data_IF_850220845248
#
_entry.id   IF_850220845248
#
_cell.length_a   1.000
_cell.length_b   1.000
_cell.length_c   1.000
_cell.angle_alpha   90.00
_cell.angle_beta   90.00
_cell.angle_gamma   90.00
#
_symmetry.space_group_name_H-M   'P 1'
#
loop_
_entity.id
_entity.type
_entity.pdbx_description
1 polymer ?
#
# COMPACT_ATOMS: atom_id res chain seq x y z
N UNK A 1 5.38 8.00 9.94
CA UNK A 1 3.94 8.25 10.74
C UNK A 1 2.91 8.34 9.62
N UNK A 2 3.37 8.37 8.12
CA UNK A 2 2.08 8.25 7.09
C UNK A 2 1.65 6.45 6.89
N UNK A 3 2.62 5.83 7.29
CA UNK A 3 2.59 4.19 7.10
C UNK A 3 1.32 3.84 7.85
N UNK A 4 0.92 4.50 8.80
CA UNK A 4 -0.43 4.23 10.05
C UNK A 4 -1.60 4.34 9.14
N UNK A 5 -1.54 5.71 8.30
CA UNK A 5 -2.75 6.22 7.10
C UNK A 5 -3.47 5.29 6.53
N UNK A 6 -2.10 4.74 5.69
CA UNK A 6 -1.70 4.16 4.31
C UNK A 6 -2.36 2.27 4.67
N UNK A 7 -1.87 1.82 6.43
CA UNK A 7 -2.78 0.48 6.70
C UNK A 7 -4.31 0.88 6.90
N UNK A 8 -5.02 1.24 7.79
CA UNK A 8 -6.05 1.90 8.16
C UNK A 8 -7.12 2.04 7.15
N UNK A 9 -6.40 2.71 5.58
CA UNK A 9 -7.04 3.19 4.70
C UNK A 9 -7.49 1.54 3.64
N UNK A 10 -6.34 0.59 3.76
CA UNK A 10 -6.66 -0.27 3.17
C UNK A 10 -7.68 -1.40 4.04
N UNK A 11 -7.45 -1.59 5.43
CA UNK A 11 -7.82 -2.20 6.11
C UNK A 11 -9.85 -2.20 5.75
N UNK A 12 -10.12 -1.01 5.34
CA UNK A 12 -10.81 -0.17 5.21
C UNK A 12 -11.90 -0.34 3.64
N UNK A 13 -10.64 -0.47 2.77
CA UNK A 13 -11.25 -0.29 1.39
C UNK A 13 -11.14 -2.10 1.21
N UNK A 14 -12.28 -2.32 -0.09
CA UNK A 14 -12.14 -3.51 -1.02
C UNK A 14 -11.34 -3.33 -2.14
N UNK A 15 -11.16 -2.36 -2.24
CA UNK A 15 -10.26 -2.22 -3.56
C UNK A 15 -9.22 -1.23 -3.27
N UNK A 16 -7.45 -1.73 -3.56
CA UNK A 16 -6.66 -0.46 -3.78
C UNK A 16 -6.06 -0.38 -5.45
N UNK A 17 -5.33 0.54 -5.68
CA UNK A 17 -4.56 0.81 -6.64
C UNK A 17 -3.33 1.39 -6.16
N UNK A 18 -1.98 1.31 -6.47
CA UNK A 18 -0.84 1.91 -6.13
C UNK A 18 0.07 2.39 -7.79
N UNK A 19 0.13 3.96 -7.81
CA UNK A 19 0.49 4.49 -8.56
C UNK A 19 2.59 4.26 -8.22
N UNK A 20 3.21 4.20 -9.18
CA UNK A 20 4.47 4.63 -9.19
C UNK A 20 5.15 5.42 -10.42
N UNK A 21 5.12 6.52 -10.25
CA UNK A 21 5.82 7.22 -11.18
C UNK A 21 4.60 7.48 -12.51
N UNK A 22 3.90 7.79 -12.05
CA UNK A 22 2.47 8.53 -12.85
C UNK A 22 2.18 6.81 -13.60
N UNK A 23 2.56 5.61 -13.09
CA UNK A 23 1.90 4.37 -14.19
C UNK A 23 1.35 3.75 -12.86
N UNK A 24 0.57 2.45 -13.29
CA UNK A 24 -0.07 1.59 -12.71
C UNK A 24 0.57 0.37 -11.84
N UNK A 25 1.18 0.62 -11.00
CA UNK A 25 2.46 -0.77 -10.42
C UNK A 25 1.23 -1.98 -10.16
N UNK A 26 0.20 -1.69 -9.45
CA UNK A 26 -0.73 -2.94 -8.72
C UNK A 26 -1.85 -2.14 -8.96
N UNK A 27 -2.96 -3.22 -9.36
CA UNK A 27 -4.69 -3.01 -8.55
C UNK A 27 -5.05 -3.99 -8.05
N UNK A 28 -6.51 -4.47 -7.21
CA UNK A 28 -6.73 -5.63 -6.78
C UNK A 28 -7.59 -5.40 -5.32
N UNK A 29 -7.63 -6.37 -4.83
CA UNK A 29 -8.48 -6.16 -3.62
C UNK A 29 -7.53 -5.68 -2.70
N UNK A 30 -8.30 -4.89 -1.58
CA UNK A 30 -6.85 -4.39 -0.59
C UNK A 30 -5.99 -5.28 0.13
N UNK A 31 -6.89 -6.51 1.05
CA UNK A 31 -6.98 -7.22 1.43
C UNK A 31 -5.54 -8.45 1.25
N UNK A 32 -5.48 -8.42 0.07
CA UNK A 32 -3.88 -8.75 -0.74
C UNK A 32 -3.19 -8.21 -1.55
N UNK A 33 -2.80 -6.63 -0.98
CA UNK A 33 -2.02 -5.68 -0.69
C UNK A 33 -1.30 -5.55 0.23
N UNK A 34 -1.27 -6.23 1.67
CA UNK A 34 -0.60 -5.92 3.01
C UNK A 34 0.87 -6.39 2.48
N UNK A 35 1.53 -7.02 2.50
CA UNK A 35 2.38 -8.02 2.34
C UNK A 35 3.90 -7.37 1.40
N UNK A 36 3.13 -6.82 0.30
CA UNK A 36 3.49 -6.41 -1.05
C UNK A 36 3.70 -5.05 -0.77
N UNK A 37 2.51 -4.25 -0.53
CA UNK A 37 2.72 -2.85 -0.58
C UNK A 37 3.53 -2.24 0.41
N UNK A 38 3.90 -2.86 1.85
CA UNK A 38 4.97 -2.51 2.68
C UNK A 38 6.65 -2.24 2.14
N UNK A 39 6.73 -3.29 0.72
CA UNK A 39 7.75 -3.13 -0.07
C UNK A 39 7.80 -1.62 -0.79
N UNK A 40 6.31 -0.98 -1.55
CA UNK A 40 6.55 0.17 -1.72
C UNK A 40 6.17 1.57 -0.79
N UNK A 41 5.78 1.51 0.22
CA UNK A 41 5.67 2.41 1.35
C UNK A 41 7.18 2.46 1.83
N UNK A 42 8.20 1.45 1.35
CA UNK A 42 9.77 1.00 1.91
C UNK A 42 9.63 0.82 2.87
N UNK A 43 11.06 0.10 3.53
CA UNK A 43 11.70 -0.40 4.46
C UNK A 43 11.48 0.63 5.29
N UNK A 44 10.42 1.30 5.51
CA UNK A 44 10.58 2.97 6.54
C UNK A 44 10.46 2.69 7.85
N UNK A 45 10.71 1.72 8.13
CA UNK A 45 10.76 1.62 9.75
C UNK A 45 12.23 -0.03 10.00
N UNK A 46 12.99 -0.20 8.66
CA UNK A 46 14.32 -0.69 9.46
C UNK A 46 15.53 0.10 9.14
N UNK A 47 15.59 1.42 10.28
CA UNK A 47 16.91 1.71 10.45
C UNK A 47 16.56 2.45 11.54
#
# INVERSE_FOLDING_TARGET
MIEQFASRALDFADHCLVLQRGRIARTGDAGLAGPGLLRYLGEATAA
#
